data_IF_828684709382
#
_entry.id   IF_828684709382
#
_cell.length_a   1.000
_cell.length_b   1.000
_cell.length_c   1.000
_cell.angle_alpha   90.00
_cell.angle_beta   90.00
_cell.angle_gamma   90.00
#
_symmetry.space_group_name_H-M   'P 1'
#
loop_
_entity.id
_entity.type
_entity.pdbx_description
1 polymer ?
#
# COMPACT_ATOMS: atom_id res chain seq x y z
N UNK A 1 15.62 27.64 -4.09
CA UNK A 1 15.21 26.42 -3.49
C UNK A 1 16.00 25.62 -2.23
N UNK A 2 15.09 25.96 -1.42
CA UNK A 2 14.82 25.46 -0.50
C UNK A 2 15.30 24.09 -0.15
N UNK A 3 16.91 23.61 0.55
CA UNK A 3 17.17 22.76 0.61
C UNK A 3 16.80 21.14 1.39
N UNK A 4 16.28 21.98 2.68
CA UNK A 4 15.66 21.35 3.90
C UNK A 4 14.75 20.90 2.77
N UNK A 5 13.59 21.55 2.40
CA UNK A 5 12.11 21.20 2.00
C UNK A 5 13.13 20.31 0.95
N UNK A 6 13.30 20.07 0.09
CA UNK A 6 14.48 19.14 -0.54
C UNK A 6 14.58 17.37 0.57
N UNK A 7 15.36 17.91 1.57
CA UNK A 7 16.02 16.36 2.35
C UNK A 7 14.50 15.82 2.59
N UNK A 8 13.52 16.84 3.29
CA UNK A 8 12.33 16.19 3.62
C UNK A 8 11.69 15.58 2.60
N UNK A 9 11.39 16.10 1.45
CA UNK A 9 11.06 15.08 0.76
C UNK A 9 11.63 14.21 -0.16
N UNK A 10 12.92 13.77 0.38
CA UNK A 10 13.46 12.74 -0.29
C UNK A 10 13.47 11.54 0.80
N UNK A 11 13.81 11.79 2.04
CA UNK A 11 13.08 10.68 3.08
C UNK A 11 11.63 10.64 3.11
N UNK A 12 10.75 11.37 3.09
CA UNK A 12 9.29 10.61 2.69
C UNK A 12 9.12 9.85 1.57
N UNK A 13 9.78 10.38 0.47
CA UNK A 13 10.16 9.14 -0.79
C UNK A 13 10.44 7.84 0.15
N UNK A 14 11.47 8.25 0.56
CA UNK A 14 12.45 6.72 1.10
C UNK A 14 11.21 6.27 1.98
N UNK A 15 10.94 6.54 3.09
CA UNK A 15 9.39 6.14 3.61
C UNK A 15 8.03 5.64 2.99
N UNK A 16 7.76 6.16 2.25
CA UNK A 16 6.81 5.40 1.11
C UNK A 16 7.34 4.03 0.44
N UNK A 17 8.37 4.28 -0.23
CA UNK A 17 8.99 3.23 -0.81
C UNK A 17 9.69 2.22 -0.34
N UNK A 18 9.84 2.42 0.90
CA UNK A 18 9.87 1.13 1.80
C UNK A 18 8.77 0.39 2.56
N UNK A 19 7.48 1.30 2.65
CA UNK A 19 6.77 0.98 3.98
C UNK A 19 5.61 0.36 2.82
N UNK A 20 5.27 0.91 1.88
CA UNK A 20 3.94 0.58 0.56
C UNK A 20 3.64 -0.49 0.79
N UNK A 21 4.37 -1.35 -0.33
CA UNK A 21 4.76 -2.89 -0.48
C UNK A 21 4.77 -3.97 1.20
N UNK A 22 5.51 -3.44 1.74
CA UNK A 22 5.62 -4.49 3.18
C UNK A 22 4.16 -4.22 3.70
N UNK A 23 3.88 -5.56 4.07
CA UNK A 23 2.69 -5.79 5.32
C UNK A 23 2.68 -4.80 6.33
N UNK A 24 3.08 -3.37 6.48
CA UNK A 24 3.60 -2.78 7.60
C UNK A 24 2.35 -1.51 7.94
N UNK A 25 1.85 -0.91 6.82
CA UNK A 25 1.28 0.31 6.50
C UNK A 25 2.17 1.74 5.94
N UNK A 26 2.18 1.94 5.36
CA UNK A 26 2.82 3.48 4.91
C UNK A 26 2.34 4.41 5.63
N UNK A 27 0.98 4.42 5.70
CA UNK A 27 0.13 5.63 6.53
C UNK A 27 0.89 6.11 7.63
N UNK A 28 0.99 5.24 8.45
CA UNK A 28 1.12 5.35 9.95
C UNK A 28 2.84 5.86 10.15
N UNK A 29 3.82 5.46 8.85
CA UNK A 29 4.91 5.62 8.89
C UNK A 29 5.38 7.39 8.20
N UNK A 30 4.34 7.80 7.30
CA UNK A 30 4.36 9.05 6.50
C UNK A 30 4.05 10.13 7.90
N UNK A 31 2.56 9.52 8.32
CA UNK A 31 2.29 10.70 9.49
C UNK A 31 3.74 10.93 10.68
N UNK A 32 4.06 9.62 10.93
CA UNK A 32 4.98 9.99 12.15
C UNK A 32 6.59 10.68 11.46
N UNK A 33 6.92 9.94 10.24
CA UNK A 33 7.76 10.71 9.85
C UNK A 33 7.71 12.23 9.48
N UNK A 34 6.47 12.77 8.99
CA UNK A 34 5.85 13.94 8.66
C UNK A 34 6.06 14.90 9.95
N UNK A 35 4.89 14.74 10.71
CA UNK A 35 5.27 15.45 12.10
C UNK A 35 6.39 15.82 12.43
N UNK A 36 7.28 14.41 12.89
CA UNK A 36 8.66 14.74 12.87
C UNK A 36 9.65 15.55 12.77
N UNK A 37 9.43 15.74 11.56
CA UNK A 37 10.33 16.54 9.83
C UNK A 37 9.60 17.65 9.86
N UNK A 38 8.51 18.72 11.07
CA UNK A 38 7.26 19.54 10.57
C UNK A 38 7.05 19.48 9.26
N UNK A 39 6.80 18.39 8.41
CA UNK A 39 6.22 17.92 7.14
C UNK A 39 5.00 17.67 6.81
N UNK A 40 3.95 18.59 7.23
CA UNK A 40 2.41 18.00 7.95
C UNK A 40 1.17 19.25 7.31
N UNK A 41 1.92 20.13 6.50
CA UNK A 41 0.72 21.18 5.82
C UNK A 41 -0.13 20.96 5.27
N UNK A 42 -0.60 21.57 4.70
CA UNK A 42 -1.92 20.81 3.56
C UNK A 42 -1.93 20.84 2.14
N UNK A 43 -0.23 20.61 1.42
CA UNK A 43 0.37 20.46 0.23
C UNK A 43 0.92 18.93 0.67
N UNK A 44 1.41 18.42 2.17
CA UNK A 44 2.08 17.50 2.54
C UNK A 44 0.97 16.27 2.14
N UNK A 45 -0.25 15.95 2.63
CA UNK A 45 -1.00 15.41 2.31
C UNK A 45 -1.02 14.76 0.68
N UNK A 46 -1.39 16.40 -0.38
CA UNK A 46 -0.97 16.09 -1.45
C UNK A 46 0.07 15.33 -2.00
N UNK A 47 1.65 15.62 -1.06
CA UNK A 47 2.68 14.98 -1.81
C UNK A 47 2.51 13.82 -1.57
N UNK A 48 2.16 13.32 -0.11
CA UNK A 48 2.30 11.55 0.38
C UNK A 48 1.56 10.54 -0.91
N UNK A 49 0.00 11.16 -0.86
CA UNK A 49 -0.57 10.43 -1.92
C UNK A 49 0.60 11.27 -3.67
N UNK A 50 1.01 11.55 -4.11
CA UNK A 50 2.03 11.54 -5.46
C UNK A 50 2.61 10.81 -5.57
N UNK A 51 3.62 10.36 -4.00
CA UNK A 51 4.68 9.31 -3.53
C UNK A 51 4.53 8.23 -3.80
N UNK A 52 3.52 8.01 -3.74
CA UNK A 52 2.99 6.82 -3.97
C UNK A 52 2.86 6.54 -5.08
N UNK A 53 2.19 7.41 -6.09
CA UNK A 53 2.86 6.80 -7.56
C UNK A 53 3.98 6.99 -7.81
N UNK A 54 4.84 7.83 -7.60
CA UNK A 54 6.29 6.97 -7.27
C UNK A 54 6.85 5.29 -6.99
N UNK A 55 5.86 5.09 -5.88
CA UNK A 55 6.77 3.59 -5.61
C UNK A 55 5.28 2.70 -6.32
N UNK A 56 4.33 3.23 -7.48
CA UNK A 56 3.74 2.43 -8.34
C UNK A 56 4.18 1.74 -9.67
N UNK A 57 5.59 2.99 -9.93
CA UNK A 57 6.24 2.79 -11.54
C UNK A 57 7.10 1.89 -11.06
N UNK A 58 7.67 1.86 -9.61
CA UNK A 58 9.18 0.30 -9.27
C UNK A 58 8.44 -1.04 -9.21
N UNK A 59 6.84 -0.66 -8.72
CA UNK A 59 6.19 -2.54 -9.46
C UNK A 59 6.14 -2.33 -11.23
N UNK A 60 5.35 -1.10 -11.56
CA UNK A 60 5.33 -1.57 -13.25
C UNK A 60 6.73 -2.12 -13.84
N UNK A 61 7.32 -1.55 -13.42
CA UNK A 61 9.14 -1.61 -14.01
C UNK A 61 9.84 -3.31 -13.52
N UNK A 62 9.23 -4.02 -12.27
CA UNK A 62 9.59 -5.40 -11.85
C UNK A 62 9.15 -6.02 -12.57
N UNK A 63 7.15 -5.85 -12.62
CA UNK A 63 6.42 -6.65 -13.41
C UNK A 63 6.28 -6.46 -15.02
N UNK A 64 7.10 -5.38 -15.63
CA UNK A 64 7.21 -4.74 -16.74
C UNK A 64 7.31 -6.38 -17.79
N UNK A 65 7.69 -6.87 -17.70
CA UNK A 65 7.29 -8.56 -18.40
C UNK A 65 5.71 -9.35 -18.27
N UNK A 66 5.62 -9.50 -17.35
CA UNK A 66 4.32 -10.02 -17.52
C UNK A 66 3.32 -8.97 -17.30
N UNK A 67 3.05 -7.58 -17.44
CA UNK A 67 2.28 -6.86 -18.02
C UNK A 67 2.34 -6.78 -19.15
N UNK A 68 3.15 -6.31 -19.87
CA UNK A 68 3.36 -6.32 -21.61
C UNK A 68 2.92 -7.76 -22.13
N UNK A 69 3.20 -8.78 -21.60
CA UNK A 69 2.81 -10.37 -22.11
C UNK A 69 1.33 -10.32 -21.68
N UNK A 70 1.08 -9.84 -21.19
CA UNK A 70 -0.39 -9.87 -20.72
C UNK A 70 -1.47 -8.80 -21.77
N UNK A 71 -1.07 -7.81 -22.13
CA UNK A 71 -1.75 -6.90 -22.39
C UNK A 71 -1.52 -7.06 -24.43
N UNK A 72 -0.10 -7.55 -24.61
CA UNK A 72 0.26 -8.19 -25.86
C UNK A 72 -1.09 -9.75 -26.26
N UNK A 73 -1.07 -10.28 -25.02
CA UNK A 73 -1.69 -11.61 -25.09
C UNK A 73 -3.58 -11.16 -25.43
N UNK A 74 -3.77 -10.39 -24.59
CA UNK A 74 -5.51 -9.63 -24.39
C UNK A 74 -6.29 -9.90 -25.43
N UNK A 75 -5.94 -9.66 -26.72
CA UNK A 75 -7.03 -9.87 -27.71
C UNK A 75 -6.95 -11.39 -28.16
N UNK A 76 -5.97 -12.41 -27.90
CA UNK A 76 -5.97 -13.73 -28.57
C UNK A 76 -5.67 -14.56 -27.39
N UNK A 77 -5.70 -14.67 -26.75
CA UNK A 77 -5.28 -15.35 -25.10
C UNK A 77 -6.56 -15.32 -23.60
N UNK A 78 -7.50 -16.23 -23.64
CA UNK A 78 -8.45 -16.26 -22.56
C UNK A 78 -7.49 -16.53 -21.02
N UNK A 79 -6.19 -16.35 -20.73
CA UNK A 79 -5.70 -16.80 -19.82
C UNK A 79 -5.22 -15.03 -19.43
N UNK A 80 -4.93 -14.44 -20.16
CA UNK A 80 -4.78 -13.02 -19.97
C UNK A 80 -5.69 -11.76 -19.75
N UNK A 81 -6.84 -12.58 -20.84
CA UNK A 81 -8.33 -12.05 -20.38
C UNK A 81 -9.09 -11.92 -18.69
N UNK A 82 -8.77 -13.47 -18.34
CA UNK A 82 -9.20 -13.42 -16.90
C UNK A 82 -8.31 -12.69 -16.48
N UNK A 83 -6.79 -12.90 -16.33
CA UNK A 83 -5.77 -11.98 -15.60
C UNK A 83 -6.00 -10.99 -15.28
N UNK A 84 -6.60 -9.91 -16.50
CA UNK A 84 -6.90 -8.69 -16.44
C UNK A 84 -8.38 -8.24 -16.05
N UNK A 85 -9.12 -9.32 -15.96
CA UNK A 85 -10.64 -8.78 -15.14
C UNK A 85 -10.45 -9.45 -14.19
N UNK A 86 -9.65 -9.84 -13.23
CA UNK A 86 -9.48 -10.06 -11.84
C UNK A 86 -8.66 -9.22 -10.89
N UNK A 87 -7.70 -8.76 -12.24
CA UNK A 87 -6.96 -7.64 -10.91
C UNK A 87 -8.17 -6.08 -11.67
N UNK A 88 -9.09 -6.13 -12.49
CA UNK A 88 -10.53 -5.44 -12.52
C UNK A 88 -11.62 -5.14 -11.43
N UNK A 89 -11.92 -6.64 -11.15
CA UNK A 89 -12.87 -7.21 -10.39
C UNK A 89 -12.02 -6.99 -8.89
N UNK A 90 -11.16 -7.39 -8.56
CA UNK A 90 -10.28 -6.96 -7.33
C UNK A 90 -10.50 -5.28 -7.09
N UNK A 91 -10.07 -4.55 -7.90
CA UNK A 91 -10.30 -2.95 -7.38
C UNK A 91 -11.26 -2.57 -7.13
N UNK A 92 -12.73 -3.02 -8.08
CA UNK A 92 -13.93 -2.53 -8.09
C UNK A 92 -14.20 -1.84 -6.68
N UNK A 93 -14.18 -3.14 -5.40
CA UNK A 93 -15.13 -2.91 -4.78
C UNK A 93 -14.09 -1.59 -3.52
N UNK A 94 -12.94 -1.30 -3.53
CA UNK A 94 -12.43 -0.66 -3.26
C UNK A 94 -12.30 0.93 -3.71
N UNK A 95 -12.76 1.05 -5.00
CA UNK A 95 -13.42 1.88 -5.85
C UNK A 95 -15.05 2.21 -5.17
N UNK A 96 -15.58 1.34 -5.64
CA UNK A 96 -17.21 1.66 -4.75
C UNK A 96 -17.04 2.28 -3.49
N UNK A 97 -16.88 1.61 -2.39
CA UNK A 97 -16.51 2.25 -1.17
C UNK A 97 -15.70 3.19 -0.99
N UNK A 98 -14.85 3.82 -1.68
CA UNK A 98 -14.08 4.57 -1.37
C UNK A 98 -14.73 5.67 -1.76
N UNK A 99 -15.84 6.04 -2.81
CA UNK A 99 -15.97 6.73 -3.20
C UNK A 99 -17.61 7.15 -2.53
N UNK A 100 -17.96 6.10 -1.96
CA UNK A 100 -19.73 6.19 -1.07
C UNK A 100 -18.86 6.88 0.18
N UNK A 101 -17.92 5.95 0.91
CA UNK A 101 -17.93 6.14 2.24
C UNK A 101 -16.31 6.86 2.56
N UNK A 102 -15.92 7.47 1.31
CA UNK A 102 -14.15 8.02 1.78
C UNK A 102 -14.32 9.00 2.74
N UNK A 103 -15.04 9.97 2.66
CA UNK A 103 -15.34 11.42 3.51
C UNK A 103 -15.40 10.82 5.20
N UNK A 104 -16.45 9.90 5.22
CA UNK A 104 -16.88 9.48 6.52
C UNK A 104 -15.47 8.87 7.17
N UNK A 105 -15.01 7.82 6.17
CA UNK A 105 -13.68 7.21 6.85
C UNK A 105 -12.70 8.37 7.14
N UNK A 106 -12.24 9.44 6.23
CA UNK A 106 -11.58 10.34 6.45
C UNK A 106 -11.13 11.33 8.20
N UNK A 107 -12.55 11.32 8.24
CA UNK A 107 -13.61 12.23 9.10
C UNK A 107 -13.38 11.50 10.70
N UNK A 108 -14.10 10.40 10.75
CA UNK A 108 -13.65 9.44 11.95
C UNK A 108 -13.04 8.64 12.44
N UNK A 109 -12.21 7.73 11.39
CA UNK A 109 -11.13 7.04 11.33
C UNK A 109 -9.44 6.97 11.78
N UNK A 110 -9.53 8.37 11.35
CA UNK A 110 -7.98 8.95 10.98
C UNK A 110 -7.51 9.65 12.83
N UNK A 111 -7.32 8.78 13.37
CA UNK A 111 -7.52 8.72 14.71
C UNK A 111 -6.14 7.90 14.90
N UNK A 112 -4.97 8.06 16.42
CA UNK A 112 -3.65 7.75 16.62
C UNK A 112 -4.24 6.70 17.43
N UNK A 113 -5.54 6.62 17.87
CA UNK A 113 -5.74 5.33 18.64
C UNK A 113 -6.56 4.31 17.69
N UNK A 114 -7.20 4.20 16.30
CA UNK A 114 -7.42 3.66 15.78
C UNK A 114 -5.99 3.27 14.29
N UNK A 115 -5.26 4.15 14.10
CA UNK A 115 -3.96 3.19 13.69
C UNK A 115 -3.44 2.62 14.06
N UNK A 116 -3.31 3.10 15.81
CA UNK A 116 -2.79 1.72 16.42
C UNK A 116 -3.01 0.72 16.50
N UNK A 117 -4.14 0.72 16.82
CA UNK A 117 -4.79 -0.69 16.77
C UNK A 117 -4.54 -0.97 15.55
N UNK A 118 -5.04 -1.04 14.72
CA UNK A 118 -5.13 -1.76 13.62
C UNK A 118 -3.72 -1.92 13.31
N UNK A 119 -2.41 -1.44 13.68
CA UNK A 119 -1.21 -2.36 13.46
C UNK A 119 -1.37 -3.24 14.39
N UNK A 120 -1.30 -3.18 15.58
CA UNK A 120 -1.58 -4.55 16.58
C UNK A 120 -2.28 -5.45 16.16
N UNK A 121 -3.46 -5.45 16.07
CA UNK A 121 -4.27 -6.13 15.50
C UNK A 121 -4.01 -6.68 14.20
N UNK A 122 -3.63 -6.34 13.23
CA UNK A 122 -3.17 -6.40 11.95
C UNK A 122 -2.09 -7.30 12.30
N UNK A 123 -1.05 -6.93 13.20
CA UNK A 123 0.18 -8.08 13.46
C UNK A 123 0.12 -9.66 14.12
N UNK A 124 -1.52 -9.75 14.88
CA UNK A 124 -1.90 -10.30 15.54
C UNK A 124 -2.75 -11.23 14.14
N UNK A 125 -3.31 -10.85 13.25
CA UNK A 125 -3.80 -11.28 12.11
C UNK A 125 -2.87 -11.99 11.51
N UNK A 126 -1.22 -11.46 11.15
CA UNK A 126 -0.64 -11.83 10.75
C UNK A 126 -0.24 -13.33 10.81
N UNK A 127 0.27 -13.38 12.40
CA UNK A 127 0.88 -14.56 13.34
C UNK A 127 -0.23 -15.45 13.18
N UNK A 128 -1.43 -15.34 13.15
CA UNK A 128 -2.57 -16.16 12.77
C UNK A 128 -2.17 -16.77 11.47
N UNK A 129 -2.23 -16.26 10.96
CA UNK A 129 -2.09 -16.48 9.21
C UNK A 129 -1.08 -17.16 9.01
N UNK A 130 -0.22 -16.91 9.18
CA UNK A 130 1.31 -18.32 9.31
C UNK A 130 1.40 -19.37 10.24
N UNK A 131 0.42 -19.60 10.83
CA UNK A 131 0.55 -20.58 11.89
C UNK A 131 -0.87 -21.41 11.57
N UNK A 132 -1.11 -21.32 9.76
CA UNK A 132 -2.42 -22.01 9.65
C UNK A 132 -1.21 -23.58 8.45
N UNK A 133 -2.26 -24.43 8.27
CA UNK A 133 -0.93 -25.72 8.00
C UNK A 133 -0.91 -25.63 6.33
N UNK A 134 0.40 -26.40 6.11
CA UNK A 134 0.62 -25.82 4.64
C UNK A 134 -0.27 -26.01 3.34
N UNK A 135 -1.41 -27.33 4.18
CA UNK A 135 -2.41 -28.00 3.18
C UNK A 135 -3.83 -26.99 2.50
N UNK A 136 -3.54 -25.88 3.46
CA UNK A 136 -4.81 -24.84 2.79
C UNK A 136 -4.18 -24.27 1.70
N UNK A 137 -3.21 -24.36 1.04
CA UNK A 137 -2.96 -23.74 -0.20
C UNK A 137 -3.75 -24.41 -1.60
N UNK A 138 -4.70 -23.55 -2.56
CA UNK A 138 -5.48 -24.41 -3.25
C UNK A 138 -4.81 -23.36 -4.62
N UNK A 139 -4.73 -22.06 -4.54
CA UNK A 139 -4.05 -21.24 -5.62
C UNK A 139 -2.75 -20.98 -5.61
N UNK A 140 -1.78 -21.81 -6.03
CA UNK A 140 0.33 -21.37 -6.59
C UNK A 140 0.23 -19.96 -7.04
N UNK A 141 -0.09 -19.75 -8.05
CA UNK A 141 0.01 -18.60 -9.35
C UNK A 141 -1.01 -17.93 -9.44
N UNK A 142 -0.80 -16.74 -9.71
CA UNK A 142 -1.57 -15.60 -9.85
C UNK A 142 -2.51 -16.36 -10.91
N UNK A 143 -1.88 -16.78 -11.72
CA UNK A 143 -2.19 -16.66 -13.23
C UNK A 143 -3.76 -18.27 -12.99
N UNK A 144 -3.85 -18.45 -11.71
CA UNK A 144 -4.84 -19.71 -11.56
C UNK A 144 -5.90 -19.12 -10.83
N UNK A 145 -5.91 -18.09 -10.24
CA UNK A 145 -7.12 -17.35 -9.54
C UNK A 145 -8.28 -17.04 -10.77
N UNK A 146 -9.21 -17.71 -9.85
CA UNK A 146 -10.85 -17.23 -10.28
C UNK A 146 -11.15 -15.74 -9.98
N UNK A 147 -12.43 -15.32 -10.78
CA UNK A 147 -13.36 -14.22 -10.67
C UNK A 147 -13.17 -13.72 -9.26
N UNK A 148 -14.02 -14.99 -8.61
CA UNK A 148 -14.10 -15.27 -7.35
C UNK A 148 -13.25 -15.00 -6.14
N UNK A 149 -12.31 -15.68 -6.48
CA UNK A 149 -11.20 -15.64 -5.53
C UNK A 149 -10.34 -13.64 -5.52
N UNK A 150 -10.50 -13.47 -6.66
CA UNK A 150 -10.16 -11.29 -7.09
C UNK A 150 -11.29 -10.68 -6.44
N UNK A 151 -12.63 -10.93 -6.54
CA UNK A 151 -13.77 -10.57 -5.62
C UNK A 151 -13.43 -10.47 -4.20
N UNK A 152 -12.96 -11.34 -3.55
CA UNK A 152 -12.46 -11.88 -1.89
C UNK A 152 -11.51 -10.86 -1.56
N UNK A 153 -10.23 -10.74 -2.75
CA UNK A 153 -9.23 -10.30 -2.07
C UNK A 153 -9.45 -8.94 -2.47
N UNK A 154 -9.98 -8.40 -3.27
CA UNK A 154 -10.79 -7.09 -3.50
C UNK A 154 -11.53 -6.64 -2.75
N UNK A 155 -12.67 -7.57 -1.77
CA UNK A 155 -13.22 -6.83 -0.42
C UNK A 155 -12.20 -7.27 0.81
N UNK A 156 -11.00 -7.55 0.41
CA UNK A 156 -10.86 -8.08 2.13
C UNK A 156 -9.75 -6.73 1.68
N UNK A 157 -9.43 -6.15 0.44
CA UNK A 157 -8.28 -4.68 0.32
C UNK A 157 -9.25 -3.37 0.67
N UNK A 158 -10.66 -3.68 1.02
CA UNK A 158 -11.61 -2.52 1.36
C UNK A 158 -10.92 -2.19 3.43
N UNK A 159 -10.68 -3.22 3.84
CA UNK A 159 -10.32 -2.88 4.77
C UNK A 159 -9.24 -1.81 5.28
N UNK A 160 -8.25 -2.18 3.69
CA UNK A 160 -7.10 -1.32 4.15
C UNK A 160 -7.33 0.63 4.32
N UNK A 161 -8.68 0.72 3.87
CA UNK A 161 -8.99 1.99 3.43
C UNK A 161 -9.45 2.53 5.74
N UNK A 162 -9.07 1.23 6.16
CA UNK A 162 -9.15 1.85 7.87
C UNK A 162 -8.17 2.47 7.96
N UNK A 163 -7.19 3.84 8.36
CA UNK A 163 -5.72 3.70 8.59
C UNK A 163 -4.93 2.66 9.59
N UNK A 164 -3.43 2.64 9.23
CA UNK A 164 -2.79 1.51 10.10
C UNK A 164 -3.08 0.53 9.17
N UNK A 165 -4.71 -0.21 8.97
CA UNK A 165 -4.70 -1.46 8.21
C UNK A 165 -3.39 -1.86 7.18
N UNK A 166 -2.53 -1.17 6.47
CA UNK A 166 -1.84 -1.72 5.06
C UNK A 166 -3.06 -2.29 3.94
N UNK A 167 -2.51 -1.60 2.91
CA UNK A 167 -3.27 -2.22 1.84
C UNK A 167 -2.18 -3.48 1.32
N UNK A 168 -0.98 -3.62 1.71
CA UNK A 168 -0.57 -4.79 1.27
C UNK A 168 -0.73 -5.86 2.49
N UNK A 169 -0.88 -5.39 3.61
CA UNK A 169 -1.01 -6.46 4.33
C UNK A 169 -2.56 -6.99 4.25
N UNK A 170 -3.56 -6.09 4.08
CA UNK A 170 -4.93 -6.65 3.90
C UNK A 170 -5.21 -7.73 2.67
N UNK A 171 -4.17 -7.33 1.78
CA UNK A 171 -4.43 -8.19 0.23
C UNK A 171 -3.74 -8.96 0.66
N UNK A 172 -2.18 -9.64 0.73
CA UNK A 172 -1.37 -10.30 1.07
C UNK A 172 -1.85 -11.53 2.15
N UNK A 173 -1.99 -10.94 2.97
CA UNK A 173 -2.63 -11.84 4.18
C UNK A 173 -3.87 -12.51 4.18
N UNK A 174 -4.59 -11.48 3.75
CA UNK A 174 -6.36 -11.77 3.58
C UNK A 174 -6.39 -12.86 2.00
N UNK A 175 -5.32 -12.73 1.06
CA UNK A 175 -5.23 -14.14 -0.16
C UNK A 175 -4.63 -15.11 0.64
N UNK A 176 -3.60 -15.09 1.74
CA UNK A 176 -3.23 -16.13 2.53
C UNK A 176 -4.48 -16.97 2.82
N UNK A 177 -5.24 -16.17 3.96
CA UNK A 177 -6.49 -16.67 4.36
C UNK A 177 -7.31 -17.23 3.35
N UNK A 178 -7.74 -16.94 2.15
CA UNK A 178 -8.36 -17.17 1.15
C UNK A 178 -7.65 -18.88 0.52
N UNK A 179 -7.05 -19.42 0.82
CA UNK A 179 -6.14 -20.03 0.23
C UNK A 179 -5.33 -19.97 -1.07
N UNK A 180 -4.70 -18.62 -1.15
CA UNK A 180 -3.55 -18.29 -2.05
C UNK A 180 -2.16 -19.05 -1.49
N UNK A 181 -1.23 -19.41 -2.26
CA UNK A 181 0.07 -18.99 -1.40
C UNK A 181 0.70 -17.77 -1.33
N UNK A 182 1.74 -17.44 -0.62
CA UNK A 182 2.35 -16.64 -0.10
C UNK A 182 2.45 -15.33 -1.83
N UNK A 183 3.66 -16.19 -2.37
CA UNK A 183 3.60 -15.53 -4.06
C UNK A 183 2.15 -15.16 -4.39
N UNK A 184 1.46 -15.84 -4.67
CA UNK A 184 0.40 -15.63 -5.81
C UNK A 184 -0.93 -14.66 -4.79
N UNK A 185 -0.87 -14.47 -3.68
CA UNK A 185 -1.14 -13.28 -2.54
C UNK A 185 -0.33 -12.12 -2.63
N UNK A 186 0.82 -12.09 -3.08
CA UNK A 186 1.66 -10.83 -3.12
C UNK A 186 1.88 -10.28 -4.66
N UNK A 187 2.23 -11.13 -5.37
CA UNK A 187 2.05 -10.59 -6.90
C UNK A 187 0.57 -10.40 -7.28
N UNK A 188 -0.63 -10.82 -6.84
CA UNK A 188 -1.41 -10.36 -6.88
C UNK A 188 -1.67 -8.99 -6.58
N UNK A 189 -1.45 -8.95 -5.02
CA UNK A 189 -1.72 -7.66 -4.33
C UNK A 189 -1.13 -6.38 -5.15
N UNK A 190 0.25 -6.99 -5.73
CA UNK A 190 0.85 -6.17 -6.13
C UNK A 190 0.46 -5.38 -7.67
N UNK A 191 -0.04 -6.39 -8.53
CA UNK A 191 -1.11 -6.05 -9.66
C UNK A 191 -2.61 -4.87 -9.30
N UNK A 192 -2.95 -5.62 -8.34
CA UNK A 192 -4.03 -4.59 -7.45
C UNK A 192 -3.26 -2.94 -7.16
N UNK A 193 -2.58 -2.97 -6.74
CA UNK A 193 -2.32 -2.10 -6.05
C UNK A 193 -1.80 -0.64 -7.60
N UNK A 194 -1.46 -1.49 -8.74
CA UNK A 194 -1.23 -0.50 -9.79
C UNK A 194 -2.60 0.34 -10.21
N UNK A 195 -3.78 -0.39 -10.50
CA UNK A 195 -5.24 0.72 -10.64
C UNK A 195 -5.26 1.30 -9.47
N UNK A 196 -5.35 1.20 -8.14
CA UNK A 196 -5.73 1.53 -7.15
C UNK A 196 -4.87 2.84 -6.43
N UNK A 197 -3.91 2.64 -6.61
CA UNK A 197 -2.86 4.00 -6.40
C UNK A 197 -2.62 4.98 -7.47
N UNK A 198 -2.63 4.80 -8.79
CA UNK A 198 -3.27 5.41 -10.21
C UNK A 198 -4.45 6.02 -10.05
N UNK A 199 -5.44 5.25 -9.24
CA UNK A 199 -6.76 6.09 -9.81
C UNK A 199 -7.08 7.12 -8.20
N UNK A 200 -6.23 6.54 -6.87
CA UNK A 200 -6.03 7.47 -5.71
C UNK A 200 -5.35 8.49 -6.33
N UNK A 201 -4.15 8.91 -6.65
CA UNK A 201 -3.28 9.47 -7.28
C UNK A 201 -3.73 10.58 -7.78
N UNK A 202 -4.15 10.08 -9.31
CA UNK A 202 -4.92 10.92 -10.14
C UNK A 202 -6.67 11.90 -9.85
N UNK A 203 -7.41 10.76 -8.90
CA UNK A 203 -8.20 11.66 -8.23
C UNK A 203 -8.18 12.60 -7.23
N UNK A 204 -6.94 12.50 -6.32
CA UNK A 204 -6.34 13.37 -5.00
C UNK A 204 -5.84 14.50 -6.11
N UNK A 205 -4.69 14.32 -6.97
CA UNK A 205 -4.00 15.17 -7.72
C UNK A 205 -5.24 16.43 -8.24
N UNK A 206 -6.19 15.90 -9.11
CA UNK A 206 -7.21 16.54 -9.71
C UNK A 206 -7.88 17.44 -8.80
N UNK A 207 -8.38 17.14 -7.66
CA UNK A 207 -9.24 17.46 -6.75
C UNK A 207 -8.71 18.63 -6.46
N UNK A 208 -7.40 18.11 -5.64
CA UNK A 208 -6.16 18.94 -4.39
C UNK A 208 -5.39 20.24 -5.55
N UNK A 209 -5.63 20.09 -6.60
CA UNK A 209 -5.26 20.84 -7.87
C UNK A 209 -4.86 22.28 -7.78
N UNK A 210 -5.53 23.13 -6.65
CA UNK A 210 -5.86 24.57 -7.03
C UNK A 210 -5.06 24.64 -5.32
N UNK A 211 -4.10 23.53 -4.58
CA UNK A 211 -2.93 24.31 -3.74
C UNK A 211 -1.85 23.64 -4.75
N UNK A 212 -1.69 23.42 -5.76
CA UNK A 212 -0.48 23.11 -6.58
C UNK A 212 0.11 24.08 -6.78
N UNK A 213 1.48 24.33 -7.01
CA UNK A 213 2.29 25.94 -7.85
C UNK A 213 3.22 25.38 -8.82
N UNK A 214 3.59 25.72 -9.37
CA UNK A 214 5.34 25.24 -10.65
C UNK A 214 6.17 25.75 -9.82
N UNK A 215 6.18 26.21 -8.38
CA UNK A 215 7.00 26.39 -7.27
C UNK A 215 7.34 24.96 -6.24
N UNK A 216 6.42 23.94 -6.64
CA UNK A 216 6.28 22.93 -6.06
C UNK A 216 7.07 21.75 -6.52
N UNK A 217 7.19 21.52 -8.23
CA UNK A 217 7.74 20.56 -8.97
C UNK A 217 8.90 19.91 -8.12
N UNK A 218 9.90 20.70 -7.77
CA UNK A 218 10.91 20.07 -7.33
C UNK A 218 11.26 19.09 -6.57
N UNK A 219 10.08 19.73 -5.28
CA UNK A 219 10.22 19.14 -3.94
C UNK A 219 9.02 17.50 -4.89
N UNK A 220 8.02 17.87 -5.54
CA UNK A 220 7.81 16.60 -5.76
C UNK A 220 8.11 15.52 -6.68
N UNK A 221 9.45 16.15 -7.76
CA UNK A 221 10.15 15.54 -8.19
C UNK A 221 11.19 14.75 -7.75
N UNK A 222 11.88 15.09 -6.30
CA UNK A 222 12.59 14.40 -5.50
C UNK A 222 11.92 13.73 -4.55
N UNK A 223 10.64 13.81 -4.53
CA UNK A 223 9.79 12.75 -3.52
C UNK A 223 9.35 11.64 -4.42
N UNK A 224 8.81 11.92 -5.56
CA UNK A 224 8.86 10.85 -6.42
C UNK A 224 10.16 10.02 -6.93
N UNK A 225 11.18 10.26 -7.09
CA UNK A 225 12.89 9.55 -7.61
C UNK A 225 12.70 9.09 -6.75
N UNK A 226 12.70 9.50 -5.18
CA UNK A 226 13.34 8.75 -4.21
C UNK A 226 12.13 7.65 -3.57
N UNK A 227 10.89 7.89 -3.59
CA UNK A 227 10.02 6.78 -4.06
C UNK A 227 10.15 5.37 -4.88
N UNK A 228 9.82 5.99 -5.85
CA UNK A 228 10.36 4.77 -6.86
C UNK A 228 11.69 4.39 -6.86
N UNK A 229 12.82 4.64 -6.36
CA UNK A 229 14.54 3.95 -6.16
C UNK A 229 14.41 2.96 -4.58
N UNK A 230 13.36 3.80 -3.72
CA UNK A 230 13.45 2.70 -2.11
C UNK A 230 12.43 1.40 -3.00
N UNK A 231 11.19 1.89 -3.62
CA UNK A 231 10.25 0.61 -3.73
C UNK A 231 10.90 -0.57 -4.64
N UNK A 232 11.53 0.23 -5.50
CA UNK A 232 12.12 -0.86 -6.63
C UNK A 232 13.22 -1.25 -6.13
N UNK A 233 13.68 -1.29 -4.77
CA UNK A 233 14.48 -2.25 -3.93
C UNK A 233 14.00 -2.75 -3.33
N UNK A 234 12.71 -2.33 -2.59
CA UNK A 234 11.75 -2.78 -1.37
C UNK A 234 11.14 -4.26 -2.00
N UNK A 235 10.33 -3.88 -3.24
CA UNK A 235 9.53 -4.85 -3.67
C UNK A 235 11.18 -6.03 -4.62
N UNK A 236 11.40 -5.91 -5.02
CA UNK A 236 12.78 -6.58 -4.98
C UNK A 236 13.38 -7.68 -4.18
N UNK A 237 13.63 -7.24 -3.01
CA UNK A 237 13.90 -8.06 -1.69
C UNK A 237 13.21 -8.57 -1.49
N UNK A 238 11.71 -7.73 -1.40
CA UNK A 238 10.30 -8.56 -0.54
C UNK A 238 9.84 -9.88 -1.24
N UNK A 239 10.16 -9.33 -3.13
CA UNK A 239 10.05 -11.39 -3.70
C UNK A 239 10.97 -12.25 -3.74
N UNK A 240 12.00 -11.84 -3.02
CA UNK A 240 13.33 -12.79 -2.70
C UNK A 240 13.06 -13.35 -1.47
N UNK A 241 12.61 -12.53 -0.33
CA UNK A 241 12.09 -12.54 1.19
C UNK A 241 11.39 -13.69 1.48
N UNK A 242 10.23 -13.35 0.42
CA UNK A 242 8.68 -14.02 0.48
C UNK A 242 9.01 -16.08 0.35
N UNK A 243 10.01 -16.07 -0.32
CA UNK A 243 10.07 -17.72 -1.42
C UNK A 243 10.85 -18.05 -0.05
N UNK A 244 11.52 -17.70 1.11
CA UNK A 244 12.28 -18.69 2.02
C UNK A 244 11.23 -18.59 2.79
N UNK A 245 10.81 -16.92 3.79
CA UNK A 245 10.83 -16.57 4.70
C UNK A 245 9.26 -16.21 5.13
N UNK A 246 8.58 -15.99 6.19
CA UNK A 246 7.66 -15.94 6.61
C UNK A 246 7.41 -14.64 7.16
N UNK A 247 5.79 -14.36 7.31
CA UNK A 247 5.48 -12.43 7.62
C UNK A 247 5.85 -12.32 9.32
N UNK A 248 5.63 -13.30 10.25
CA UNK A 248 6.22 -12.87 11.55
C UNK A 248 7.20 -12.07 11.35
N UNK A 249 8.59 -11.58 10.85
CA UNK A 249 8.71 -9.98 11.37
C UNK A 249 8.25 -9.55 11.00
N UNK A 250 7.36 -8.78 10.06
CA UNK A 250 6.28 -7.98 10.42
C UNK A 250 5.13 -7.81 10.90
N UNK A 251 4.70 -8.81 11.28
CA UNK A 251 3.86 -9.02 12.97
C UNK A 251 4.09 -8.74 13.99
N UNK A 252 5.47 -8.75 14.16
CA UNK A 252 6.45 -7.78 15.08
C UNK A 252 6.62 -6.68 15.26
N UNK A 253 6.82 -6.33 14.05
CA UNK A 253 7.37 -5.31 13.57
C UNK A 253 6.11 -4.21 14.24
N UNK A 254 4.88 -4.38 13.33
CA UNK A 254 3.85 -4.27 13.10
C UNK A 254 3.11 -3.26 15.04
N UNK A 255 2.97 -4.63 16.10
CA UNK A 255 2.64 -4.73 17.04
C UNK A 255 3.47 -3.85 17.74
N UNK A 256 4.90 -3.51 17.82
CA UNK A 256 5.65 -2.78 18.45
C UNK A 256 5.51 -1.19 18.06
N UNK A 257 5.51 -1.42 16.70
CA UNK A 257 5.22 0.04 15.96
C UNK A 257 3.82 0.57 16.62
N UNK A 258 2.73 -0.47 16.45
CA UNK A 258 1.86 0.51 17.15
C UNK A 258 1.78 0.90 18.41
N UNK A 259 2.72 0.03 19.51
CA UNK A 259 2.44 0.76 20.58
C UNK A 259 3.43 1.76 20.98
N UNK A 260 4.43 1.96 19.70
CA UNK A 260 5.13 3.57 19.83
C UNK A 260 4.36 4.32 19.38
N UNK A 261 2.97 4.16 18.40
CA UNK A 261 2.24 5.43 18.29
C UNK A 261 1.01 5.62 19.29
N UNK A 262 1.01 4.78 19.92
CA UNK A 262 -0.04 4.71 21.32
C UNK A 262 0.67 5.67 22.35
N UNK A 263 2.10 5.30 22.49
CA UNK A 263 3.02 6.02 23.41
C UNK A 263 3.48 7.90 22.78
N UNK A 264 3.70 7.93 21.53
CA UNK A 264 4.14 9.06 20.83
C UNK A 264 2.58 10.14 21.18
N UNK A 265 1.87 9.53 20.58
CA UNK A 265 0.15 9.93 21.22
C UNK A 265 0.35 10.77 22.29
N UNK A 266 0.20 9.33 22.92
CA UNK A 266 -0.30 10.18 24.42
C UNK A 266 0.58 11.26 25.56
N UNK A 267 2.21 11.11 24.91
CA UNK A 267 3.10 11.98 25.06
C UNK A 267 3.39 13.22 24.71
N UNK A 268 1.85 13.60 23.57
CA UNK A 268 2.29 14.88 22.71
C UNK A 268 3.28 14.86 21.84
N UNK A 269 4.02 13.92 21.59
CA UNK A 269 5.41 13.94 21.04
C UNK A 269 5.23 13.59 19.52
N UNK A 270 4.27 13.65 18.78
CA UNK A 270 3.99 13.34 17.73
C UNK A 270 2.15 14.21 17.38
N UNK A 271 1.92 14.93 16.39
CA UNK A 271 0.17 15.46 15.80
C UNK A 271 0.20 14.18 14.93
N UNK A 272 -0.89 13.27 15.60
CA UNK A 272 -1.61 12.20 14.70
C UNK A 272 -2.64 13.03 14.06
N UNK A 273 -2.91 14.18 14.18
CA UNK A 273 -4.38 14.43 13.53
C UNK A 273 -3.79 14.95 12.12
N UNK A 274 -4.92 14.72 11.43
CA UNK A 274 -5.09 15.20 9.80
C UNK A 274 -5.65 16.73 9.57
#
# INVERSE_FOLDING_TARGET
MDIVLLVKAAIMGIVEGLTEFLPISSTGHLILAGSLLGFDDGKAKVFDIAIQTGAIFAVILVYWQKIRSTVVALPRQRKAQRFALNVLIGFLPAVVLGLLFGKAIKAHLFTPTVVASTFIIGGFIILWAEKRPPGAVRVEHVDDMTPLDALKVGLVQCFAMIPGTSRSGSTIIGGMLLGLSRKAATDFSFFLAIPTLIGAGVYSLYKERALLSVADIPMFAVGLVFSFVSAWLCVRWLLRYISTHSFIPFAWYRIVFGLIVLGTAWSGLVVWAD
#
